data_IF_267652741528
#
_entry.id   IF_267652741528
#
_cell.length_a   1.000
_cell.length_b   1.000
_cell.length_c   1.000
_cell.angle_alpha   90.00
_cell.angle_beta   90.00
_cell.angle_gamma   90.00
#
_symmetry.space_group_name_H-M   'P 1'
#
loop_
_entity.id
_entity.type
_entity.pdbx_description
1 polymer ?
#
# COMPACT_ATOMS: atom_id res chain seq x y z
N UNK A 1 43.44 18.94 26.63
CA UNK A 1 42.44 17.72 26.80
C UNK A 1 42.11 17.44 25.53
N UNK A 2 41.96 16.42 24.88
CA UNK A 2 41.84 16.22 23.27
C UNK A 2 40.94 15.10 23.86
N UNK A 3 39.05 15.39 23.10
CA UNK A 3 38.56 14.57 23.18
C UNK A 3 38.25 13.48 22.22
N UNK A 4 38.58 11.89 22.67
CA UNK A 4 38.64 10.92 22.00
C UNK A 4 37.54 11.12 20.74
N UNK A 5 37.93 11.31 19.86
CA UNK A 5 37.29 10.84 18.21
C UNK A 5 36.69 9.20 18.13
N UNK A 6 35.65 9.16 18.36
CA UNK A 6 35.07 7.97 17.99
C UNK A 6 34.83 7.30 16.59
N UNK A 7 35.99 6.49 16.56
CA UNK A 7 36.29 5.51 15.51
C UNK A 7 34.56 5.08 15.00
N UNK A 8 34.17 5.12 14.12
CA UNK A 8 33.18 4.99 13.39
C UNK A 8 33.38 2.90 13.45
N UNK A 9 32.29 2.72 14.29
CA UNK A 9 32.55 0.52 14.48
C UNK A 9 32.16 -0.11 12.73
N UNK A 10 32.82 -0.65 12.21
CA UNK A 10 33.18 -0.76 11.23
C UNK A 10 31.89 -2.32 10.97
N UNK A 11 30.51 -2.08 10.21
CA UNK A 11 30.43 -3.62 9.39
C UNK A 11 29.16 -3.70 10.31
N UNK A 12 28.29 -3.40 10.43
CA UNK A 12 26.81 -3.65 10.48
C UNK A 12 26.00 -3.65 8.98
N UNK A 13 25.95 -4.58 8.69
CA UNK A 13 24.42 -4.75 7.62
C UNK A 13 23.87 -3.84 7.37
N UNK A 14 23.78 -2.85 6.56
CA UNK A 14 22.24 -1.54 6.42
C UNK A 14 20.94 -2.39 6.90
N UNK A 15 20.23 -1.63 7.84
CA UNK A 15 19.10 -1.87 8.53
C UNK A 15 18.30 -2.12 6.63
N UNK A 16 17.43 -3.38 6.50
CA UNK A 16 16.96 -3.52 5.43
C UNK A 16 15.22 -3.33 5.50
N UNK A 17 14.58 -2.45 4.64
CA UNK A 17 13.46 -2.34 4.97
C UNK A 17 12.41 -3.26 3.37
N UNK A 18 11.52 -3.57 4.04
CA UNK A 18 10.86 -4.59 2.73
C UNK A 18 9.17 -3.61 2.48
N UNK A 19 9.00 -3.26 1.59
CA UNK A 19 8.09 -2.31 1.68
C UNK A 19 6.42 -3.03 0.10
N UNK A 20 5.55 -3.03 0.31
CA UNK A 20 4.69 -4.20 -0.29
C UNK A 20 3.16 -2.59 0.17
N UNK A 21 3.27 -1.95 -0.99
CA UNK A 21 2.40 -0.63 -0.94
C UNK A 21 1.92 -0.33 -2.75
N UNK A 22 0.75 -0.43 -2.86
CA UNK A 22 0.09 -0.47 -4.35
C UNK A 22 -0.17 1.11 -4.07
N UNK A 23 0.84 1.87 -4.91
CA UNK A 23 1.27 3.99 -5.21
C UNK A 23 1.00 3.75 -6.48
N UNK A 24 0.48 5.07 -6.88
CA UNK A 24 0.17 5.57 -8.55
C UNK A 24 1.68 5.39 -9.00
N UNK A 25 2.86 5.48 -8.78
CA UNK A 25 4.13 5.97 -9.27
C UNK A 25 4.45 3.94 -9.52
N UNK A 26 5.04 4.08 -10.54
CA UNK A 26 6.28 2.82 -10.97
C UNK A 26 6.87 2.02 -10.17
N UNK A 27 6.85 0.74 -9.21
CA UNK A 27 7.46 0.22 -8.60
C UNK A 27 9.16 0.74 -7.93
N UNK A 28 9.61 0.59 -9.42
CA UNK A 28 10.99 1.05 -9.17
C UNK A 28 11.37 2.57 -9.07
N UNK A 29 10.24 3.47 -9.33
CA UNK A 29 10.28 5.00 -8.93
C UNK A 29 10.23 5.19 -8.00
N UNK A 30 9.24 4.59 -7.40
CA UNK A 30 9.13 4.55 -5.97
C UNK A 30 9.93 4.30 -5.19
N UNK A 31 10.51 2.89 -5.26
CA UNK A 31 11.51 2.27 -4.57
C UNK A 31 12.74 3.51 -4.47
N UNK A 32 12.77 4.20 -5.75
CA UNK A 32 14.27 5.26 -5.74
C UNK A 32 14.15 6.03 -5.07
N UNK A 33 12.67 7.23 -4.74
CA UNK A 33 12.26 7.83 -4.00
C UNK A 33 12.56 7.38 -2.80
N UNK A 34 11.83 6.33 -2.03
CA UNK A 34 12.36 5.81 -0.56
C UNK A 34 13.90 5.83 -0.55
N UNK A 35 14.33 5.28 -1.48
CA UNK A 35 16.12 4.74 -0.91
C UNK A 35 16.74 6.05 -0.81
N UNK A 36 16.05 6.89 -1.73
CA UNK A 36 16.67 8.51 -1.65
C UNK A 36 16.67 9.06 -0.13
N UNK A 37 15.59 9.04 0.24
CA UNK A 37 14.50 9.27 1.65
C UNK A 37 14.85 8.72 3.06
N UNK A 38 15.78 7.56 2.66
CA UNK A 38 16.10 6.57 3.94
C UNK A 38 17.37 6.27 3.51
N UNK A 39 18.65 7.12 3.80
CA UNK A 39 19.91 7.34 3.44
C UNK A 39 20.52 5.87 5.03
N UNK A 40 21.16 5.65 4.34
CA UNK A 40 21.50 4.39 5.48
C UNK A 40 20.70 3.20 5.71
N UNK A 41 19.39 3.05 4.88
CA UNK A 41 18.47 2.03 4.93
C UNK A 41 18.36 1.11 3.74
N UNK A 42 18.75 0.10 3.35
CA UNK A 42 18.16 -0.98 2.11
C UNK A 42 16.84 -1.20 2.03
N UNK A 43 16.27 -0.32 0.99
CA UNK A 43 14.57 -0.28 0.58
C UNK A 43 14.33 -1.58 -0.25
N UNK A 44 13.32 -2.18 -0.04
CA UNK A 44 13.12 -3.58 -1.52
C UNK A 44 11.82 -3.29 -1.30
N UNK A 45 11.38 -2.85 -2.67
CA UNK A 45 9.84 -2.50 -2.75
C UNK A 45 9.40 -3.46 -4.06
N UNK A 46 7.99 -4.27 -3.26
CA UNK A 46 7.45 -5.41 -4.31
C UNK A 46 6.29 -5.13 -4.79
N UNK A 47 5.81 -5.23 -5.40
CA UNK A 47 4.31 -5.19 -6.19
C UNK A 47 3.62 -6.40 -6.31
N UNK A 48 4.01 -7.89 -5.84
CA UNK A 48 2.92 -8.52 -6.00
C UNK A 48 3.00 -9.58 -3.81
N UNK A 49 1.92 -10.32 -3.99
CA UNK A 49 2.09 -10.93 -2.37
C UNK A 49 2.86 -11.88 -2.11
N UNK A 50 3.14 -13.30 -3.85
CA UNK A 50 4.06 -13.88 -3.32
C UNK A 50 5.48 -13.11 -3.11
N UNK A 51 5.88 -12.00 -4.21
CA UNK A 51 6.68 -11.58 -3.76
C UNK A 51 7.41 -10.97 -2.39
N UNK A 52 6.05 -10.42 -1.89
CA UNK A 52 6.38 -10.16 -0.39
C UNK A 52 6.56 -11.18 0.77
N UNK A 53 5.85 -12.43 0.14
CA UNK A 53 5.83 -13.65 1.03
C UNK A 53 7.61 -13.99 0.83
N UNK A 54 8.63 -14.25 -0.17
CA UNK A 54 9.86 -14.21 0.22
C UNK A 54 10.58 -13.28 0.33
N UNK A 55 10.11 -11.74 0.24
CA UNK A 55 10.79 -11.05 0.77
C UNK A 55 10.49 -10.92 2.09
N UNK A 56 10.03 -11.48 2.84
CA UNK A 56 9.47 -11.88 4.88
C UNK A 56 10.52 -12.78 4.72
N UNK A 57 10.79 -13.74 4.07
CA UNK A 57 11.80 -15.10 4.18
C UNK A 57 13.27 -14.50 4.48
N UNK A 58 13.33 -13.22 3.82
CA UNK A 58 14.86 -12.72 3.97
C UNK A 58 15.33 -12.44 5.22
N UNK A 59 14.57 -12.07 5.56
CA UNK A 59 14.46 -11.36 7.39
C UNK A 59 14.95 -9.85 7.15
N UNK A 60 13.67 -9.19 6.79
CA UNK A 60 13.91 -7.77 6.54
C UNK A 60 13.97 -7.23 7.93
N UNK A 61 14.82 -6.22 8.39
CA UNK A 61 14.21 -5.68 10.12
C UNK A 61 13.00 -4.66 10.44
N UNK A 62 12.46 -4.36 9.44
CA UNK A 62 11.16 -3.45 9.02
C UNK A 62 10.43 -4.12 7.83
N UNK A 63 9.15 -3.58 7.90
CA UNK A 63 8.07 -3.78 6.75
C UNK A 63 6.92 -2.63 6.90
N UNK A 64 7.12 -2.02 5.81
CA UNK A 64 5.97 -0.87 5.10
C UNK A 64 4.94 -1.49 4.02
N UNK A 65 3.69 -2.04 4.87
CA UNK A 65 2.63 -1.72 4.02
C UNK A 65 1.32 -1.85 4.85
N UNK A 66 -0.01 -1.99 4.05
CA UNK A 66 -1.05 -1.86 4.89
C UNK A 66 -1.25 -2.55 5.95
N UNK A 67 -2.54 -2.74 7.20
CA UNK A 67 -2.70 -2.89 8.32
C UNK A 67 -2.72 -4.24 8.09
N UNK A 68 -3.76 -4.47 7.35
CA UNK A 68 -4.75 -5.80 7.05
C UNK A 68 -3.45 -6.71 6.50
N UNK A 69 -2.33 -6.38 5.73
CA UNK A 69 -1.70 -7.28 4.83
C UNK A 69 -0.47 -7.64 6.17
N UNK A 70 -0.27 -6.73 6.98
CA UNK A 70 0.23 -7.12 8.55
C UNK A 70 -0.17 -8.20 9.18
N UNK A 71 -1.50 -7.88 9.24
CA UNK A 71 -2.23 -9.22 10.01
C UNK A 71 -2.15 -10.48 9.48
N UNK A 72 -2.74 -10.46 7.49
CA UNK A 72 -2.54 -11.63 7.50
C UNK A 72 -1.57 -12.57 7.64
N UNK A 73 -0.20 -11.42 8.17
CA UNK A 73 1.35 -11.87 8.41
C UNK A 73 1.37 -12.08 9.80
N UNK A 74 0.62 -11.97 10.99
CA UNK A 74 0.89 -11.87 12.22
C UNK A 74 1.74 -11.12 12.83
N UNK A 75 2.02 -10.03 11.84
CA UNK A 75 2.79 -8.76 11.60
C UNK A 75 2.27 -7.73 12.45
N UNK A 76 2.72 -7.30 13.82
CA UNK A 76 2.07 -6.10 14.49
C UNK A 76 3.25 -4.41 14.17
N UNK A 77 1.57 -3.60 13.85
CA UNK A 77 2.58 -2.28 13.45
C UNK A 77 2.55 -1.68 15.08
N UNK A 78 4.49 -1.02 14.58
CA UNK A 78 4.82 -0.51 15.14
C UNK A 78 5.11 0.80 15.38
N UNK A 79 4.10 1.50 14.30
CA UNK A 79 4.12 2.78 13.60
C UNK A 79 2.46 2.69 12.45
N UNK A 80 2.01 3.80 12.54
CA UNK A 80 0.77 3.69 11.96
C UNK A 80 0.69 5.57 10.93
N UNK A 81 0.66 5.44 10.00
CA UNK A 81 0.05 6.53 8.85
C UNK A 81 -1.16 6.93 9.27
N UNK A 82 -0.71 8.04 9.37
CA UNK A 82 -2.63 8.89 9.74
C UNK A 82 -2.72 10.26 8.31
N UNK A 83 -3.77 10.25 8.06
CA UNK A 83 -4.21 11.28 7.25
C UNK A 83 -5.92 12.45 7.47
N UNK A 84 -4.99 13.39 8.29
CA UNK A 84 -6.00 14.68 9.14
C UNK A 84 -6.41 13.99 10.35
N UNK A 85 -5.40 13.36 11.02
CA UNK A 85 -5.86 12.97 11.82
C UNK A 85 -6.39 11.19 12.11
N UNK A 86 -6.84 10.84 10.96
CA UNK A 86 -7.25 9.26 10.84
C UNK A 86 -6.59 8.19 10.34
N UNK A 87 -6.32 7.01 11.30
CA UNK A 87 -5.37 6.11 10.89
C UNK A 87 -6.58 5.28 8.94
N UNK A 88 -7.19 5.27 8.64
CA UNK A 88 -8.27 4.80 7.35
C UNK A 88 -8.27 5.80 6.56
N UNK A 89 -8.77 5.21 5.40
CA UNK A 89 -8.94 6.10 4.33
C UNK A 89 -10.02 5.18 3.59
N UNK A 90 -11.06 6.13 3.05
CA UNK A 90 -12.46 5.49 2.39
C UNK A 90 -12.06 4.74 1.28
N UNK A 91 -12.92 4.00 0.79
CA UNK A 91 -12.66 2.84 -0.37
C UNK A 91 -13.84 3.30 -1.13
N UNK A 92 -14.02 3.24 -2.54
CA UNK A 92 -14.68 3.52 -3.39
C UNK A 92 -15.32 2.29 -4.65
N UNK A 93 -16.38 2.04 -5.08
CA UNK A 93 -16.64 1.14 -5.78
C UNK A 93 -16.94 2.14 -7.37
N UNK A 94 -16.44 2.00 -8.12
CA UNK A 94 -16.04 3.07 -9.19
C UNK A 94 -16.79 2.08 -10.58
N UNK A 95 -17.66 3.04 -11.31
CA UNK A 95 -18.26 2.19 -12.55
C UNK A 95 -18.32 2.71 -13.61
N UNK A 96 -17.96 3.09 -15.17
CA UNK A 96 -18.50 3.24 -16.14
C UNK A 96 -19.96 4.34 -16.36
N UNK A 97 -20.04 5.54 -16.41
CA UNK A 97 -21.47 6.34 -16.72
C UNK A 97 -22.31 6.38 -15.33
N UNK A 98 -22.13 5.35 -14.33
CA UNK A 98 -23.03 5.54 -13.22
C UNK A 98 -22.19 5.14 -11.96
N UNK A 99 -22.89 5.07 -10.89
CA UNK A 99 -22.29 4.52 -9.46
C UNK A 99 -22.70 3.13 -9.49
N UNK A 100 -22.02 2.20 -9.26
CA UNK A 100 -22.32 0.61 -8.99
C UNK A 100 -23.30 0.61 -7.74
N UNK A 101 -24.29 -0.26 -7.74
CA UNK A 101 -24.23 -0.98 -6.19
C UNK A 101 -23.66 -2.21 -6.54
N UNK A 102 -23.26 -1.54 -4.63
CA UNK A 102 -22.37 -2.81 -4.18
C UNK A 102 -23.19 -4.26 -3.85
N UNK A 103 -24.55 -4.02 -3.54
CA UNK A 103 -25.17 -5.34 -3.56
C UNK A 103 -25.44 -6.24 -4.64
N UNK A 104 -25.72 -5.66 -6.00
CA UNK A 104 -25.69 -6.16 -7.41
C UNK A 104 -24.28 -6.18 -7.88
N UNK A 105 -23.32 -6.09 -8.21
CA UNK A 105 -22.15 -5.79 -8.55
C UNK A 105 -21.81 -7.53 -9.27
N UNK A 106 -21.79 -8.12 -9.92
CA UNK A 106 -21.48 -9.20 -10.35
C UNK A 106 -19.89 -9.73 -10.39
N UNK A 107 -18.91 -8.52 -11.15
CA UNK A 107 -17.72 -8.74 -11.02
C UNK A 107 -16.75 -7.27 -10.94
N UNK A 108 -15.83 -7.30 -9.94
CA UNK A 108 -14.79 -6.02 -10.06
C UNK A 108 -13.96 -6.47 -9.87
N UNK A 109 -12.74 -5.53 -10.28
CA UNK A 109 -11.33 -5.21 -10.46
C UNK A 109 -10.39 -4.75 -9.13
N UNK A 110 -9.83 -5.52 -8.83
CA UNK A 110 -9.32 -4.74 -7.57
C UNK A 110 -7.64 -4.74 -7.61
N UNK A 111 -6.91 -4.78 -6.88
CA UNK A 111 -5.54 -4.51 -6.85
C UNK A 111 -5.06 -5.30 -5.52
N UNK A 112 -4.52 -6.57 -6.34
CA UNK A 112 -3.62 -7.40 -4.91
C UNK A 112 -2.97 -7.39 -3.99
N UNK A 113 -3.65 -7.04 -2.76
CA UNK A 113 -2.55 -7.36 -1.90
C UNK A 113 -2.52 -8.24 -0.87
N UNK A 114 -3.88 -9.58 -1.32
CA UNK A 114 -3.75 -10.22 0.17
C UNK A 114 -3.51 -11.48 -0.75
N UNK A 115 -3.30 -12.16 -2.16
CA UNK A 115 -3.86 -13.05 -2.80
C UNK A 115 -4.87 -13.51 -2.79
N UNK A 116 -5.32 -14.28 -3.55
CA UNK A 116 -6.87 -15.04 -4.22
C UNK A 116 -7.53 -14.96 -3.14
N UNK A 117 -7.50 -15.69 -2.20
CA UNK A 117 -8.36 -16.18 -0.95
C UNK A 117 -8.68 -14.72 0.29
N UNK A 118 -7.29 -14.44 0.66
CA UNK A 118 -7.31 -13.02 1.48
C UNK A 118 -8.15 -11.85 0.60
N UNK A 119 -8.35 -11.62 -0.61
CA UNK A 119 -8.53 -11.06 -1.84
C UNK A 119 -10.16 -11.02 -2.02
N UNK A 120 -10.45 -12.40 -1.79
CA UNK A 120 -12.09 -12.53 -1.86
C UNK A 120 -12.42 -12.10 -0.27
N UNK A 121 -12.27 -12.57 0.42
CA UNK A 121 -12.72 -11.86 1.72
C UNK A 121 -12.65 -10.36 2.45
N UNK A 122 -11.96 -9.82 1.87
CA UNK A 122 -11.12 -8.19 1.80
C UNK A 122 -12.52 -7.35 1.03
N UNK A 123 -13.02 -8.05 0.11
CA UNK A 123 -14.04 -8.03 -1.16
C UNK A 123 -15.49 -7.56 -0.54
N UNK A 124 -15.59 -9.13 0.02
CA UNK A 124 -16.68 -9.56 0.33
C UNK A 124 -17.24 -8.49 1.66
N UNK A 125 -15.98 -8.36 2.64
CA UNK A 125 -16.08 -7.24 3.82
C UNK A 125 -16.66 -5.93 3.35
N UNK A 126 -16.13 -5.27 2.02
CA UNK A 126 -15.92 -4.31 1.67
C UNK A 126 -17.89 -3.94 1.16
N UNK A 127 -18.18 -4.94 0.21
CA UNK A 127 -19.49 -4.96 -0.67
C UNK A 127 -20.54 -5.23 0.22
N UNK A 128 -20.22 -6.37 1.21
CA UNK A 128 -21.29 -7.01 2.04
C UNK A 128 -21.88 -8.05 0.65
N UNK A 129 -21.42 -8.52 -0.60
CA UNK A 129 -21.44 -9.50 -1.38
C UNK A 129 -20.18 -10.03 -1.92
N UNK A 130 -20.41 -11.10 -2.87
CA UNK A 130 -19.73 -11.84 -3.61
C UNK A 130 -19.64 -11.93 -4.58
N UNK A 131 -18.86 -10.82 -5.61
CA UNK A 131 -18.90 -10.61 -6.89
C UNK A 131 -17.73 -12.18 -7.51
N UNK A 132 -17.62 -11.94 -8.78
CA UNK A 132 -16.42 -12.58 -8.88
C UNK A 132 -15.04 -11.45 -9.37
N UNK A 133 -13.70 -11.81 -8.73
CA UNK A 133 -12.97 -10.70 -8.96
C UNK A 133 -11.81 -11.16 -9.83
N UNK A 134 -11.53 -9.91 -10.18
CA UNK A 134 -10.18 -10.18 -11.45
C UNK A 134 -9.15 -8.77 -11.00
N UNK A 135 -8.09 -10.07 -10.10
CA UNK A 135 -6.91 -9.33 -9.42
C UNK A 135 -5.80 -8.72 -10.56
N UNK A 136 -5.32 -7.39 -10.35
CA UNK A 136 -4.38 -6.67 -10.89
C UNK A 136 -3.02 -5.81 -10.34
N UNK A 137 -2.10 -6.38 -10.49
CA UNK A 137 -0.74 -5.84 -9.45
C UNK A 137 -0.43 -4.41 -9.71
N UNK A 138 -1.01 -3.67 -10.56
CA UNK A 138 -1.06 -2.29 -10.45
C UNK A 138 -2.03 -1.30 -10.86
N UNK A 139 -1.86 -0.24 -10.02
CA UNK A 139 -3.27 0.64 -10.20
C UNK A 139 -3.38 1.00 -11.66
N UNK A 140 -2.64 1.13 -12.63
CA UNK A 140 -3.09 1.33 -14.04
C UNK A 140 -3.81 0.33 -14.48
N UNK A 141 -3.61 -0.46 -13.94
CA UNK A 141 -4.20 -2.04 -15.13
C UNK A 141 -5.75 -2.12 -14.41
N UNK A 142 -6.03 -1.60 -13.72
CA UNK A 142 -7.36 -1.48 -13.00
C UNK A 142 -8.34 -0.42 -14.47
N UNK A 143 -8.38 0.31 -15.45
CA UNK A 143 -8.33 1.21 -15.65
C UNK A 143 -9.11 -0.05 -17.33
N UNK A 144 -7.92 -0.78 -17.98
CA UNK A 144 -8.20 -1.57 -18.58
C UNK A 144 -9.47 -2.52 -18.90
N UNK A 145 -9.48 -2.82 -17.59
CA UNK A 145 -10.36 -4.05 -17.17
C UNK A 145 -12.21 -3.54 -17.10
N UNK A 146 -11.70 -2.25 -17.31
CA UNK A 146 -13.22 -1.51 -17.06
C UNK A 146 -13.38 -1.62 -19.17
N UNK A 147 -12.72 -0.75 -19.50
CA UNK A 147 -12.48 -0.66 -21.11
C UNK A 147 -13.04 -1.67 -21.57
N UNK A 148 -11.84 -2.54 -21.14
CA UNK A 148 -12.67 -4.04 -22.00
C UNK A 148 -13.86 -4.81 -21.75
N UNK A 149 -14.42 -4.21 -20.63
CA UNK A 149 -15.91 -4.72 -20.16
C UNK A 149 -15.43 -5.75 -19.23
N UNK A 150 -14.34 -6.56 -19.06
CA UNK A 150 -14.28 -7.34 -18.36
C UNK A 150 -14.44 -7.72 -16.50
N UNK A 151 -14.94 -6.25 -16.26
CA UNK A 151 -15.88 -6.72 -14.80
C UNK A 151 -16.43 -4.83 -14.57
N UNK A 152 -17.41 -4.73 -14.18
CA UNK A 152 -18.60 -3.87 -14.34
C UNK A 152 -17.79 -2.55 -13.63
N UNK A 153 -17.03 -2.87 -12.19
CA UNK A 153 -17.00 -2.03 -11.72
C UNK A 153 -15.25 -2.05 -10.74
N UNK A 154 -14.70 -1.30 -10.31
CA UNK A 154 -13.07 -1.51 -10.10
C UNK A 154 -13.44 -0.86 -8.24
N UNK A 155 -12.28 -1.06 -7.05
CA UNK A 155 -12.96 -1.14 -5.95
C UNK A 155 -11.17 -0.72 -5.77
N UNK A 156 -10.96 0.46 -5.21
CA UNK A 156 -9.84 1.32 -5.09
C UNK A 156 -9.96 2.27 -3.76
N UNK A 157 -8.42 2.71 -3.28
CA UNK A 157 -8.89 3.91 -2.08
C UNK A 157 -9.03 5.15 -2.90
N UNK A 158 -10.17 5.43 -1.93
CA UNK A 158 -10.75 7.13 -3.16
C UNK A 158 -10.09 8.16 -3.63
N UNK A 159 -8.75 8.14 -3.05
CA UNK A 159 -7.63 8.55 -3.21
C UNK A 159 -6.71 8.87 -4.88
N UNK A 160 -7.20 7.42 -5.07
CA UNK A 160 -6.57 7.15 -6.69
C UNK A 160 -7.67 7.12 -7.46
N UNK A 161 -8.96 7.51 -7.38
CA UNK A 161 -9.66 7.58 -8.25
C UNK A 161 -9.60 9.00 -9.38
N UNK A 162 -9.34 10.16 -8.76
CA UNK A 162 -8.72 10.91 -10.12
C UNK A 162 -7.58 10.09 -11.13
N UNK A 163 -6.53 9.55 -10.39
CA UNK A 163 -5.06 9.51 -11.29
C UNK A 163 -5.78 7.98 -12.18
N UNK A 164 -6.38 7.03 -11.60
CA UNK A 164 -6.92 5.90 -12.41
C UNK A 164 -7.79 6.99 -13.68
N UNK A 165 -8.30 7.92 -13.42
CA UNK A 165 -9.62 8.64 -14.26
C UNK A 165 -9.11 9.08 -15.16
N UNK A 166 -7.95 9.75 -14.97
CA UNK A 166 -7.33 11.12 -15.41
C UNK A 166 -6.82 10.49 -17.01
N UNK A 167 -5.74 9.39 -17.37
CA UNK A 167 -5.72 8.94 -18.46
C UNK A 167 -6.78 8.27 -19.58
N UNK A 168 -8.20 8.46 -18.83
CA UNK A 168 -9.17 7.70 -19.67
C UNK A 168 -10.49 9.10 -20.06
N UNK A 169 -10.42 7.76 -20.71
CA UNK A 169 -12.11 9.25 -21.85
C UNK A 169 -13.28 9.04 -21.09
N UNK A 170 -13.09 7.45 -20.16
CA UNK A 170 -14.50 7.33 -19.72
C UNK A 170 -14.69 8.14 -18.53
N UNK A 171 -16.42 8.28 -18.21
CA UNK A 171 -16.84 8.81 -17.38
C UNK A 171 -16.75 7.81 -16.07
N UNK A 172 -15.99 7.71 -14.76
CA UNK A 172 -16.44 6.90 -13.78
C UNK A 172 -16.96 8.06 -12.39
N UNK A 173 -17.80 7.25 -12.52
CA UNK A 173 -18.62 7.76 -10.88
C UNK A 173 -18.68 6.32 -10.04
N UNK A 174 -18.16 6.70 -8.81
CA UNK A 174 -17.88 6.52 -8.15
C UNK A 174 -18.80 6.22 -6.36
N UNK A 175 -19.07 5.32 -5.92
CA UNK A 175 -20.18 5.27 -4.67
C UNK A 175 -18.84 5.15 -3.53
N UNK A 176 -19.02 5.88 -2.39
CA UNK A 176 -18.37 5.81 -1.35
C UNK A 176 -18.54 4.32 -0.36
N UNK A 177 -17.74 3.36 0.09
CA UNK A 177 -18.23 2.55 0.48
C UNK A 177 -18.12 2.50 2.20
N UNK A 178 -18.59 1.86 2.74
CA UNK A 178 -18.49 1.76 4.55
C UNK A 178 -17.60 1.45 5.30
N UNK A 179 -17.41 0.19 5.30
CA UNK A 179 -15.82 -0.18 5.94
C UNK A 179 -14.68 0.52 4.93
N UNK A 180 -14.12 1.60 6.16
CA UNK A 180 -12.55 2.25 5.35
C UNK A 180 -11.47 0.90 5.87
N UNK A 181 -10.58 1.21 5.17
CA UNK A 181 -9.23 0.89 5.02
C UNK A 181 -7.87 1.58 5.64
N UNK A 182 -7.14 0.69 6.66
CA UNK A 182 -6.23 1.53 7.40
C UNK A 182 -5.06 2.06 6.16
N UNK A 183 -4.88 3.25 6.69
CA UNK A 183 -3.51 3.59 6.57
C UNK A 183 -2.07 2.67 6.39
N UNK A 184 -0.48 2.94 5.30
CA UNK A 184 0.20 2.37 5.41
C UNK A 184 0.38 2.79 6.88
N UNK A 185 1.51 1.16 7.33
CA UNK A 185 1.95 0.96 8.78
C UNK A 185 3.13 0.33 8.16
N UNK A 186 3.91 0.42 9.73
CA UNK A 186 5.10 0.04 9.92
C UNK A 186 5.43 -1.32 10.99
N UNK A 187 5.91 -2.62 10.83
CA UNK A 187 6.06 -3.16 11.67
C UNK A 187 7.62 -3.59 11.80
N UNK A 188 8.27 -3.14 13.03
CA UNK A 188 9.50 -3.30 13.24
C UNK A 188 9.88 -5.17 13.66
N UNK A 189 10.38 -6.54 13.26
CA UNK A 189 10.67 -7.15 12.86
C UNK A 189 12.13 -7.55 13.50
N UNK A 190 13.25 -6.75 13.47
CA UNK A 190 14.49 -7.52 13.93
C UNK A 190 15.46 -6.10 14.52
N UNK A 191 16.40 -6.57 15.15
CA UNK A 191 17.16 -5.07 15.84
C UNK A 191 17.43 -3.78 14.98
N UNK A 192 17.34 -3.49 13.64
CA UNK A 192 17.75 -2.73 12.66
C UNK A 192 16.38 -2.20 12.75
N UNK A 193 15.01 -2.39 13.33
CA UNK A 193 13.50 -1.89 12.79
C UNK A 193 13.32 -0.56 13.67
N UNK A 194 13.80 -0.51 14.84
CA UNK A 194 13.45 0.94 15.31
C UNK A 194 14.28 1.70 14.93
N UNK A 195 15.98 1.86 14.29
CA UNK A 195 16.01 3.19 13.40
C UNK A 195 15.42 3.30 12.09
N UNK A 196 15.09 2.25 11.75
CA UNK A 196 13.69 2.13 10.33
C UNK A 196 12.44 2.89 10.81
N UNK A 197 12.14 2.62 11.59
CA UNK A 197 11.41 3.55 12.14
C UNK A 197 10.64 4.93 12.20
N UNK A 198 12.34 5.30 12.94
CA UNK A 198 12.65 6.61 13.02
C UNK A 198 12.74 7.21 12.09
N UNK A 199 13.31 6.96 10.90
CA UNK A 199 13.76 7.18 9.76
C UNK A 199 12.26 7.33 8.88
N UNK A 200 11.65 6.40 8.79
CA UNK A 200 10.21 6.70 8.67
C UNK A 200 9.55 7.73 8.98
N UNK A 201 8.92 8.10 10.29
CA UNK A 201 8.54 9.03 11.08
C UNK A 201 8.88 10.12 10.26
N UNK A 202 10.32 10.17 9.25
CA UNK A 202 10.74 11.84 8.83
C UNK A 202 10.84 11.91 7.35
N UNK A 203 10.09 11.11 6.90
CA UNK A 203 9.59 10.66 5.49
C UNK A 203 9.47 12.49 5.11
N UNK A 204 10.00 12.39 3.73
CA UNK A 204 9.48 14.01 3.66
C UNK A 204 8.09 13.86 2.99
N UNK A 205 6.92 15.36 2.76
CA UNK A 205 6.08 15.10 2.62
C UNK A 205 5.60 14.96 1.09
N UNK A 206 6.61 15.16 0.11
CA UNK A 206 6.67 13.88 -1.61
C UNK A 206 6.30 12.53 -1.35
N UNK A 207 7.59 11.89 -0.33
CA UNK A 207 7.19 10.57 -0.38
C UNK A 207 5.78 10.32 0.58
N UNK A 208 5.63 10.93 1.14
CA UNK A 208 4.42 10.44 2.58
C UNK A 208 2.95 10.90 1.68
N UNK A 209 2.78 11.77 0.78
CA UNK A 209 1.81 12.07 0.04
C UNK A 209 1.28 11.00 -1.23
N UNK A 210 2.25 10.33 -1.90
CA UNK A 210 2.16 8.80 -2.47
C UNK A 210 1.67 7.98 -1.64
N UNK A 211 1.64 8.23 -0.35
CA UNK A 211 1.66 6.85 0.72
C UNK A 211 0.23 7.53 1.18
N UNK A 212 -0.53 8.60 0.89
CA UNK A 212 -1.81 9.23 1.52
C UNK A 212 -1.35 9.25 2.88
N UNK A 213 -0.56 9.67 3.48
CA UNK A 213 -0.07 9.54 4.66
C UNK A 213 0.23 11.43 5.31
N UNK A 214 -0.29 12.09 5.89
CA UNK A 214 0.48 13.38 6.32
C UNK A 214 1.09 13.40 7.40
N UNK A 215 1.10 12.39 8.39
CA UNK A 215 1.64 12.44 10.30
C UNK A 215 1.74 10.47 10.15
N UNK A 216 2.51 10.30 11.02
CA UNK A 216 2.56 9.07 11.53
C UNK A 216 2.89 9.07 13.45
N UNK A 217 2.33 8.17 13.72
CA UNK A 217 1.85 8.13 14.91
C UNK A 217 2.03 6.29 15.80
#
# INVERSE_FOLDING_TARGET
MNEPQREPVPGGAEPRLLVFLHVPLKQRAFQGQLQAALPGVSVSAVGRPADFERGLEDRPDAVLTLPIVLAAHHLAATLQGLHKGAADEPYVLAGVDAAPDPARVVTVGVIDSLGRDGMAAFVTNLLGAHPKIERVTKVEDLLPLLQLQRVEAIVLPARLLEEVAAPSRLSLVARPLAPKVGLPAVASLGGGGGPIVQAVRRLPGSVTGELGVNEWR
#
